data_IF_102837872563
#
_entry.id   IF_102837872563
#
_cell.length_a   1.000
_cell.length_b   1.000
_cell.length_c   1.000
_cell.angle_alpha   90.00
_cell.angle_beta   90.00
_cell.angle_gamma   90.00
#
_symmetry.space_group_name_H-M   'P 1'
#
loop_
_entity.id
_entity.type
_entity.pdbx_description
1 polymer ?
#
# COMPACT_ATOMS: atom_id res chain seq x y z
N UNK A 1 11.93 6.90 1.83
CA UNK A 1 10.86 6.06 2.39
C UNK A 1 10.45 5.30 1.56
N UNK A 2 10.45 3.78 2.32
CA UNK A 2 9.55 2.56 1.36
C UNK A 2 8.41 3.16 1.82
N UNK A 3 7.96 3.10 0.12
CA UNK A 3 6.46 3.32 0.15
C UNK A 3 5.68 1.74 0.49
N UNK A 4 4.18 1.90 1.24
CA UNK A 4 3.56 0.80 1.64
C UNK A 4 3.42 -0.09 0.64
N UNK A 5 3.20 0.16 -1.11
CA UNK A 5 2.81 -0.73 -2.19
C UNK A 5 4.66 -1.13 -2.48
N UNK A 6 6.03 -0.90 -2.24
CA UNK A 6 6.63 -1.25 -2.39
C UNK A 6 6.88 -2.39 -1.43
N UNK A 7 7.09 -2.06 0.29
CA UNK A 7 6.69 -3.25 1.27
C UNK A 7 6.12 -4.50 0.81
N UNK A 8 4.79 -4.38 0.67
CA UNK A 8 3.87 -5.20 -0.05
C UNK A 8 4.08 -5.95 -0.82
N UNK A 9 5.08 -5.78 -1.85
CA UNK A 9 5.56 -6.03 -3.20
C UNK A 9 6.87 -7.26 -2.42
N UNK A 10 7.36 -6.64 -1.92
CA UNK A 10 8.90 -7.00 -1.25
C UNK A 10 8.52 -8.70 -0.22
N UNK A 11 7.30 -8.02 0.28
CA UNK A 11 6.94 -9.25 1.46
C UNK A 11 5.73 -10.37 0.40
N UNK A 12 5.57 -10.44 -1.06
CA UNK A 12 4.50 -11.25 -1.83
C UNK A 12 3.38 -11.13 -1.30
N UNK A 13 3.11 -9.98 -0.65
CA UNK A 13 1.44 -10.13 -0.47
C UNK A 13 0.59 -9.28 -1.47
N UNK A 14 1.19 -8.56 -2.52
CA UNK A 14 0.74 -7.88 -3.60
C UNK A 14 1.73 -7.67 -4.79
N UNK A 15 1.67 -8.06 -6.31
CA UNK A 15 2.22 -8.07 -7.25
C UNK A 15 2.91 -6.52 -7.65
N UNK A 16 3.57 -6.41 -8.73
CA UNK A 16 4.09 -5.01 -9.15
C UNK A 16 2.67 -4.47 -9.89
N UNK A 17 2.19 -5.07 -10.87
CA UNK A 17 1.16 -5.08 -11.71
C UNK A 17 -0.38 -4.72 -10.38
N UNK A 18 -0.27 -5.36 -9.02
CA UNK A 18 -1.62 -4.73 -8.45
C UNK A 18 -1.20 -3.00 -8.18
N UNK A 19 -0.03 -2.64 -7.65
CA UNK A 19 0.60 -1.49 -7.43
C UNK A 19 0.03 -0.27 -8.33
N UNK A 20 0.81 -0.96 -9.83
CA UNK A 20 0.26 -0.21 -10.91
C UNK A 20 -0.80 -0.22 -11.03
N UNK A 21 -2.02 -0.96 -11.27
CA UNK A 21 -3.58 -0.52 -10.96
C UNK A 21 -4.00 0.39 -10.13
N UNK A 22 -3.27 0.61 -8.72
CA UNK A 22 -3.55 0.96 -7.54
C UNK A 22 -3.52 2.48 -7.52
N UNK A 23 -1.89 3.10 -8.86
CA UNK A 23 -1.68 4.08 -8.66
C UNK A 23 -2.20 4.58 -10.20
N UNK A 24 -3.09 3.77 -11.08
CA UNK A 24 -3.93 4.62 -12.19
C UNK A 24 -4.71 4.87 -11.62
N UNK A 25 -5.59 4.00 -10.44
CA UNK A 25 -6.87 4.22 -9.85
C UNK A 25 -6.46 5.89 -9.27
N UNK A 26 -5.38 5.68 -8.17
CA UNK A 26 -5.58 6.75 -7.61
C UNK A 26 -4.94 8.35 -8.86
N UNK A 27 -4.68 8.36 -10.28
CA UNK A 27 -4.49 9.17 -10.59
C UNK A 27 -5.53 9.54 -11.22
N UNK A 28 -6.79 8.64 -11.57
CA UNK A 28 -8.02 8.82 -11.91
C UNK A 28 -9.45 9.35 -10.79
N UNK A 29 -8.62 9.42 -9.55
CA UNK A 29 -9.23 9.87 -8.86
C UNK A 29 -9.15 11.66 -8.21
N UNK A 30 -9.89 12.41 -7.97
CA UNK A 30 -9.84 13.40 -7.63
C UNK A 30 -9.05 14.01 -6.56
N UNK A 31 -9.53 13.00 -5.07
CA UNK A 31 -8.97 13.03 -4.13
C UNK A 31 -7.61 11.73 -4.04
N UNK A 32 -6.59 12.66 -3.53
CA UNK A 32 -5.20 12.17 -3.32
C UNK A 32 -5.57 10.72 -2.28
N UNK A 33 -6.26 9.81 -2.00
CA UNK A 33 -6.17 8.94 -1.24
C UNK A 33 -4.89 7.90 -1.39
N UNK A 34 -4.28 7.68 0.01
CA UNK A 34 -2.91 6.85 -0.24
C UNK A 34 -3.03 5.27 -0.87
N UNK A 35 -2.23 4.71 -1.70
CA UNK A 35 -2.32 3.54 -2.62
C UNK A 35 -2.78 2.21 -1.05
N UNK A 36 -2.44 2.30 -0.30
CA UNK A 36 -2.68 1.35 1.21
C UNK A 36 -4.47 1.33 0.92
N UNK A 37 -4.86 2.32 1.17
CA UNK A 37 -6.63 1.92 0.82
C UNK A 37 -7.36 1.83 -0.59
N UNK A 38 -6.28 2.49 -1.25
CA UNK A 38 -6.83 2.49 -2.90
C UNK A 38 -7.03 0.49 -2.93
N UNK A 39 -5.69 -0.21 -2.78
CA UNK A 39 -5.27 -1.39 -2.71
C UNK A 39 -6.63 -2.30 -1.89
N UNK A 40 -7.03 -1.76 -0.34
CA UNK A 40 -8.37 -2.16 0.49
C UNK A 40 -9.29 -1.93 0.01
N UNK A 41 -9.76 -1.05 -1.10
CA UNK A 41 -10.93 -0.90 -1.74
C UNK A 41 -10.99 -1.64 -2.87
N UNK A 42 -9.99 -1.82 -3.84
CA UNK A 42 -9.75 -2.89 -4.79
C UNK A 42 -10.19 -4.74 -4.07
N UNK A 43 -10.20 -4.62 -2.84
CA UNK A 43 -10.53 -6.01 -2.28
C UNK A 43 -8.44 -6.73 -2.48
N UNK A 44 -7.68 -6.38 -2.70
CA UNK A 44 -6.18 -6.94 -3.34
C UNK A 44 -5.72 -7.51 -1.86
N UNK A 45 -5.66 -6.24 -0.79
CA UNK A 45 -5.04 -6.42 0.23
C UNK A 45 -6.27 -6.45 1.84
N UNK A 46 -6.77 -6.94 2.88
CA UNK A 46 -7.80 -6.80 3.76
C UNK A 46 -7.28 -5.46 4.61
N UNK A 47 -7.94 -4.89 5.26
CA UNK A 47 -7.72 -3.79 6.43
C UNK A 47 -6.62 -4.15 6.94
N UNK A 48 -6.81 -5.23 8.21
CA UNK A 48 -5.56 -6.16 8.73
C UNK A 48 -4.27 -6.01 8.05
N UNK A 49 -3.87 -6.25 7.00
CA UNK A 49 -2.79 -6.40 6.54
C UNK A 49 -2.39 -5.37 6.12
N UNK A 50 -3.15 -4.22 5.65
CA UNK A 50 -3.09 -2.64 5.40
C UNK A 50 -2.21 -2.16 7.06
N UNK A 51 -3.14 -2.28 8.34
CA UNK A 51 -2.72 -1.85 9.35
C UNK A 51 -1.63 -2.71 10.19
N UNK A 52 -1.38 -3.67 9.46
CA UNK A 52 0.25 -4.51 9.80
C UNK A 52 1.14 -4.01 9.12
N UNK A 53 1.17 -3.55 7.77
CA UNK A 53 2.18 -2.73 7.08
C UNK A 53 2.56 -1.54 7.45
N UNK A 54 1.36 -0.77 8.10
CA UNK A 54 1.68 0.56 8.77
C UNK A 54 2.34 0.23 9.64
N UNK A 55 2.04 -0.68 11.20
CA UNK A 55 2.82 -0.50 12.04
C UNK A 55 4.18 -0.67 11.66
N UNK A 56 4.66 -1.81 10.52
CA UNK A 56 5.89 -2.18 9.84
C UNK A 56 6.78 -0.93 9.40
N UNK A 57 6.04 0.08 9.31
CA UNK A 57 6.06 1.16 8.32
C UNK A 57 6.87 2.10 9.52
N UNK A 58 5.83 2.26 10.43
CA UNK A 58 5.87 3.03 11.99
C UNK A 58 7.69 2.70 12.19
N UNK A 59 7.46 1.32 12.70
CA UNK A 59 8.75 1.04 13.20
C UNK A 59 10.19 0.93 12.60
N UNK A 60 10.16 0.64 11.23
CA UNK A 60 11.50 1.09 10.66
C UNK A 60 11.98 2.53 10.65
N UNK A 61 10.99 3.43 10.55
CA UNK A 61 10.75 4.91 10.75
C UNK A 61 11.43 5.53 12.21
N UNK A 62 11.11 4.77 12.87
CA UNK A 62 11.33 5.19 14.48
C UNK A 62 12.99 4.66 15.16
N UNK A 63 13.17 3.58 13.72
CA UNK A 63 14.99 2.87 14.15
C UNK A 63 15.44 3.62 13.30
N UNK A 64 15.33 4.72 12.46
CA UNK A 64 16.59 5.17 11.44
C UNK A 64 16.54 6.19 11.80
#
# INVERSE_FOLDING_TARGET
>A
MKRIGEMLVEAGVITQKDVEKALLQQQSMADKRPIGEILVSMKIITIETLIQYIDIQLREKLGS
#
